data_IF_300403645474
#
_entry.id   IF_300403645474
#
_cell.length_a   1.000
_cell.length_b   1.000
_cell.length_c   1.000
_cell.angle_alpha   90.00
_cell.angle_beta   90.00
_cell.angle_gamma   90.00
#
_symmetry.space_group_name_H-M   'P 1'
#
loop_
_entity.id
_entity.type
_entity.pdbx_description
1 polymer ?
#
# COMPACT_ATOMS: atom_id res chain seq x y z
N UNK A 1 29.48 -3.65 38.16
CA UNK A 1 28.35 -2.91 37.05
C UNK A 1 29.18 -2.75 36.09
N UNK A 2 30.27 -3.31 35.58
CA UNK A 2 30.11 -3.32 33.90
C UNK A 2 29.65 -4.42 33.06
N UNK A 3 28.84 -4.89 33.60
CA UNK A 3 27.65 -6.25 32.92
C UNK A 3 26.94 -5.33 33.09
N UNK A 4 26.12 -4.00 33.56
CA UNK A 4 25.24 -3.64 33.35
C UNK A 4 25.16 -2.39 32.78
N UNK A 5 26.56 -2.00 32.40
CA UNK A 5 27.18 -0.91 31.34
C UNK A 5 26.65 -1.29 30.47
N UNK A 6 27.08 -2.52 30.09
CA UNK A 6 27.16 -3.44 28.87
C UNK A 6 25.91 -3.81 28.45
N UNK A 7 25.15 -4.64 29.34
CA UNK A 7 23.45 -4.46 29.24
C UNK A 7 22.70 -3.37 28.43
N UNK A 8 22.91 -2.22 29.17
CA UNK A 8 22.49 -0.96 28.63
C UNK A 8 22.72 -0.75 27.30
N UNK A 9 24.42 -0.52 27.29
CA UNK A 9 24.50 0.19 25.80
C UNK A 9 24.22 -0.90 24.85
N UNK A 10 23.84 -2.58 25.10
CA UNK A 10 23.40 -3.29 24.08
C UNK A 10 21.96 -3.25 23.57
N UNK A 11 20.77 -2.57 24.79
CA UNK A 11 19.72 -2.67 25.08
C UNK A 11 19.40 -1.17 24.24
N UNK A 12 20.46 0.00 24.21
CA UNK A 12 20.00 0.97 23.68
C UNK A 12 20.55 0.72 22.44
N UNK A 13 20.95 -0.02 21.81
CA UNK A 13 21.80 -0.44 20.50
C UNK A 13 20.36 -1.31 19.67
N UNK A 14 20.04 -2.59 20.21
CA UNK A 14 18.93 -2.87 19.96
C UNK A 14 17.64 -2.06 19.88
N UNK A 15 17.53 -0.62 20.44
CA UNK A 15 16.26 0.27 20.42
C UNK A 15 16.75 1.19 19.45
N UNK A 16 17.46 1.84 18.76
CA UNK A 16 18.16 2.14 17.90
C UNK A 16 17.62 1.45 16.55
N UNK A 17 18.13 0.30 16.76
CA UNK A 17 17.75 -0.78 15.56
C UNK A 17 16.53 -1.08 14.96
N UNK A 18 15.62 -0.88 16.03
CA UNK A 18 14.29 -1.55 15.86
C UNK A 18 14.00 -0.32 15.08
N UNK A 19 14.08 1.18 15.70
CA UNK A 19 13.64 2.29 15.64
C UNK A 19 13.60 2.53 14.01
N UNK A 20 15.38 2.53 13.54
CA UNK A 20 15.35 2.32 11.97
C UNK A 20 14.80 1.83 11.48
N UNK A 21 14.19 0.32 11.52
CA UNK A 21 13.18 -0.82 10.91
C UNK A 21 12.01 0.47 11.07
N UNK A 22 11.87 0.53 11.57
CA UNK A 22 9.97 1.02 11.93
C UNK A 22 10.10 2.18 10.73
N UNK A 23 10.91 3.11 10.95
CA UNK A 23 11.11 4.55 10.26
C UNK A 23 11.41 3.82 8.88
N UNK A 24 12.34 3.01 8.40
CA UNK A 24 12.40 2.64 6.84
C UNK A 24 10.95 1.71 6.31
N UNK A 25 9.68 1.03 7.44
CA UNK A 25 9.08 0.35 7.07
C UNK A 25 7.86 1.41 6.65
N UNK A 26 8.06 2.62 7.77
CA UNK A 26 6.88 3.71 7.62
C UNK A 26 7.29 4.15 5.97
N UNK A 27 8.79 4.69 5.23
CA UNK A 27 8.58 5.14 4.50
C UNK A 27 8.68 4.25 3.25
N UNK A 28 8.74 2.85 3.28
CA UNK A 28 8.38 2.30 2.36
C UNK A 28 6.69 2.02 2.12
N UNK A 29 6.00 2.03 3.19
CA UNK A 29 4.93 2.61 2.83
C UNK A 29 4.08 3.40 2.71
N UNK A 30 4.91 4.68 2.66
CA UNK A 30 4.39 6.11 2.31
C UNK A 30 4.99 5.83 0.49
N UNK A 31 5.83 5.17 0.28
CA UNK A 31 6.18 5.02 -0.69
C UNK A 31 5.65 4.06 -1.98
N UNK A 32 5.28 3.16 -1.65
CA UNK A 32 3.80 2.43 -2.25
C UNK A 32 2.95 3.20 -2.03
N UNK A 33 1.98 4.26 -1.47
CA UNK A 33 1.08 4.54 -1.48
C UNK A 33 0.14 5.66 -2.63
N UNK A 34 2.05 6.43 -2.65
CA UNK A 34 2.40 7.87 -3.71
C UNK A 34 2.49 7.26 -4.87
N UNK A 35 3.19 5.77 -5.35
CA UNK A 35 2.94 5.19 -6.53
C UNK A 35 1.18 5.19 -6.97
N UNK A 36 0.64 4.64 -5.71
CA UNK A 36 -0.65 4.38 -6.23
C UNK A 36 -1.76 5.43 -6.50
N UNK A 37 -0.80 6.80 -5.61
CA UNK A 37 -2.21 7.42 -6.65
C UNK A 37 -1.38 8.44 -7.97
N UNK A 38 -0.72 7.96 -8.21
CA UNK A 38 0.85 8.62 -9.77
C UNK A 38 -0.30 7.71 -10.31
N UNK A 39 -0.73 6.35 -10.36
CA UNK A 39 -1.50 5.14 -11.55
C UNK A 39 -3.13 5.82 -12.10
N UNK A 40 -3.32 6.79 -10.43
CA UNK A 40 -4.81 7.31 -10.53
C UNK A 40 -5.42 8.00 -11.40
N UNK A 41 -4.33 9.03 -12.39
CA UNK A 41 -4.85 9.70 -13.56
C UNK A 41 -3.91 9.54 -14.73
N UNK A 42 -3.20 8.05 -14.79
CA UNK A 42 -2.56 8.07 -15.95
C UNK A 42 -3.77 7.09 -17.32
N UNK A 43 -2.76 7.49 -17.88
CA UNK A 43 -3.88 6.35 -19.55
C UNK A 43 -3.40 5.41 -19.29
N UNK A 44 -4.40 4.19 -19.87
CA UNK A 44 -3.62 2.92 -20.11
C UNK A 44 -2.60 2.63 -20.34
N UNK A 45 -2.00 3.08 -21.38
CA UNK A 45 -0.54 3.24 -22.18
C UNK A 45 0.21 3.33 -20.99
N UNK A 46 0.30 4.40 -20.49
CA UNK A 46 1.02 4.86 -19.46
C UNK A 46 1.05 3.70 -18.16
N UNK A 47 -0.30 3.55 -17.64
CA UNK A 47 -0.64 2.82 -16.50
C UNK A 47 0.58 1.42 -16.75
N UNK A 48 0.01 0.74 -17.92
CA UNK A 48 0.75 -0.23 -17.82
C UNK A 48 2.44 -0.25 -17.81
N UNK A 49 2.92 0.61 -18.44
CA UNK A 49 4.19 1.11 -18.50
C UNK A 49 4.81 1.51 -16.96
N UNK A 50 3.90 2.18 -16.34
CA UNK A 50 4.69 2.37 -14.72
C UNK A 50 4.44 1.75 -13.98
N UNK A 51 3.49 0.73 -13.80
CA UNK A 51 3.57 -0.58 -13.39
C UNK A 51 4.32 -1.31 -14.03
N UNK A 52 4.74 -2.07 -15.08
CA UNK A 52 6.02 -2.67 -15.40
C UNK A 52 7.39 -1.85 -14.84
N UNK A 53 7.52 -1.01 -14.40
CA UNK A 53 8.30 -0.54 -14.12
C UNK A 53 8.33 -0.57 -13.00
N UNK A 54 7.62 -0.42 -11.90
CA UNK A 54 7.41 -0.52 -10.58
C UNK A 54 7.63 -2.24 -10.66
N UNK A 55 7.09 -3.13 -10.88
CA UNK A 55 7.26 -4.76 -10.97
C UNK A 55 8.80 -5.19 -11.05
N UNK A 56 9.40 -4.12 -12.15
CA UNK A 56 10.86 -4.55 -12.27
C UNK A 56 12.03 -4.49 -11.27
N UNK A 57 11.63 -3.00 -10.28
CA UNK A 57 12.41 -2.19 -9.52
C UNK A 57 11.71 -2.64 -7.82
N UNK A 58 10.81 -2.90 -7.71
CA UNK A 58 10.12 -4.02 -6.46
C UNK A 58 11.26 -4.72 -5.99
N UNK A 59 11.87 -4.77 -4.48
CA UNK A 59 12.69 -6.01 -3.84
C UNK A 59 11.79 -6.87 -3.12
N UNK A 60 9.92 -7.00 -2.97
CA UNK A 60 9.22 -7.13 -2.10
C UNK A 60 8.04 -7.00 -2.56
N UNK A 61 7.13 -7.73 -3.07
CA UNK A 61 5.76 -7.21 -3.69
C UNK A 61 5.31 -7.67 -3.02
N UNK A 62 5.15 -8.83 -2.16
CA UNK A 62 4.63 -9.20 -1.15
C UNK A 62 4.47 -8.32 0.26
N UNK A 63 5.49 -7.71 0.47
CA UNK A 63 5.46 -6.33 1.58
C UNK A 63 4.65 -5.07 0.22
N UNK A 64 4.84 -4.99 -0.62
CA UNK A 64 4.18 -3.64 -1.41
C UNK A 64 2.33 -4.17 -1.09
N UNK A 65 2.24 -5.39 -1.51
CA UNK A 65 0.54 -5.45 -1.17
C UNK A 65 -0.05 -5.29 0.34
N UNK A 66 0.91 -5.90 1.24
CA UNK A 66 0.84 -5.63 2.33
C UNK A 66 0.58 -4.13 2.84
N UNK A 67 1.10 -3.08 2.35
CA UNK A 67 1.18 -1.77 1.96
C UNK A 67 -0.19 -1.33 1.84
N UNK A 68 -0.55 -1.87 0.82
CA UNK A 68 -1.70 -1.34 0.10
C UNK A 68 -2.88 -1.62 1.04
N UNK A 69 -3.10 -3.40 1.73
CA UNK A 69 -3.86 -3.70 2.67
C UNK A 69 -4.40 -3.21 3.93
N UNK A 70 -2.92 -2.58 4.58
CA UNK A 70 -3.05 -1.44 5.40
C UNK A 70 -3.91 -0.45 5.07
N UNK A 71 -3.36 0.32 4.15
CA UNK A 71 -3.58 1.73 3.22
C UNK A 71 -5.54 1.42 3.16
N UNK A 72 -5.61 0.52 2.46
CA UNK A 72 -7.53 -0.04 2.38
C UNK A 72 -7.91 0.03 3.96
N UNK A 73 -7.60 -0.87 5.11
CA UNK A 73 -7.63 -0.39 6.16
C UNK A 73 -8.27 0.68 6.92
N UNK A 74 -7.46 1.63 6.62
CA UNK A 74 -7.41 2.76 7.06
C UNK A 74 -8.55 2.95 6.27
N UNK A 75 -8.59 3.16 5.25
CA UNK A 75 -9.73 3.81 4.49
C UNK A 75 -11.31 3.59 4.74
N UNK A 76 -11.30 1.85 5.28
CA UNK A 76 -12.20 1.28 5.76
C UNK A 76 -12.63 1.62 7.06
N UNK A 77 -12.08 2.03 7.97
CA UNK A 77 -11.89 2.48 9.62
C UNK A 77 -12.85 3.94 9.07
N UNK A 78 -12.16 4.56 8.44
CA UNK A 78 -12.73 6.27 7.89
C UNK A 78 -14.08 6.01 7.73
N UNK A 79 -14.65 4.78 7.23
CA UNK A 79 -15.96 4.95 6.69
C UNK A 79 -16.87 4.63 7.67
N UNK A 80 -16.55 3.97 8.80
CA UNK A 80 -17.35 4.04 10.09
C UNK A 80 -16.35 5.26 11.36
N UNK A 81 -16.22 6.07 10.79
CA UNK A 81 -16.28 7.45 11.46
C UNK A 81 -14.47 6.77 12.71
N UNK A 82 -13.93 6.48 12.11
CA UNK A 82 -13.00 5.98 13.29
C UNK A 82 -11.78 6.58 12.35
N UNK A 83 -10.50 7.28 13.06
CA UNK A 83 -9.40 7.38 12.65
C UNK A 83 -8.72 6.85 12.99
N UNK A 84 -7.78 6.32 11.98
CA UNK A 84 -6.31 5.33 12.64
C UNK A 84 -5.24 6.36 11.98
N UNK A 85 -4.21 6.47 12.79
CA UNK A 85 -3.34 7.22 12.40
C UNK A 85 -1.61 6.86 12.74
N UNK A 86 -1.78 6.02 11.70
CA UNK A 86 -0.58 5.62 11.00
C UNK A 86 0.16 6.13 10.35
N UNK A 87 0.08 7.36 9.65
CA UNK A 87 0.59 8.61 9.49
C UNK A 87 1.62 8.20 7.97
N UNK A 88 1.79 7.07 7.34
CA UNK A 88 1.58 6.43 5.72
C UNK A 88 0.65 7.47 4.79
N UNK A 89 -0.53 7.96 5.10
CA UNK A 89 -1.29 8.78 3.91
C UNK A 89 -1.63 9.89 4.88
N UNK A 90 -2.15 10.94 4.13
CA UNK A 90 -2.54 12.24 4.78
C UNK A 90 -3.91 11.83 5.29
N UNK A 91 -4.95 12.32 6.49
CA UNK A 91 -5.94 11.94 6.66
C UNK A 91 -6.92 12.92 6.05
N UNK A 92 -6.73 13.50 4.97
CA UNK A 92 -7.48 14.52 3.88
C UNK A 92 -7.80 13.49 3.05
N UNK A 93 -7.02 12.80 2.63
CA UNK A 93 -7.11 11.58 1.86
C UNK A 93 -7.54 11.04 2.25
N UNK A 94 -7.59 9.93 3.29
CA UNK A 94 -8.49 9.16 3.66
C UNK A 94 -10.04 8.95 3.65
N UNK A 95 -10.10 10.42 3.98
CA UNK A 95 -11.27 10.58 4.54
C UNK A 95 -12.23 11.28 3.14
N UNK A 96 -11.60 11.56 2.19
CA UNK A 96 -12.22 11.73 0.90
C UNK A 96 -11.95 10.32 -0.29
N UNK A 97 -11.38 9.46 0.02
CA UNK A 97 -11.78 8.17 -0.67
C UNK A 97 -12.52 7.38 -0.07
N UNK A 98 -12.72 7.62 1.62
CA UNK A 98 -13.81 6.93 2.43
C UNK A 98 -15.22 7.76 1.84
N UNK A 99 -15.13 8.82 1.74
CA UNK A 99 -16.55 9.65 0.93
C UNK A 99 -17.06 9.52 -0.24
N UNK A 100 -16.42 8.21 -0.58
CA UNK A 100 -16.33 8.35 -2.27
C UNK A 100 -16.52 6.95 -3.23
N UNK A 101 -15.98 6.30 -1.58
CA UNK A 101 -16.42 4.55 -2.10
C UNK A 101 -17.19 4.32 -0.64
N UNK A 102 -18.01 2.60 -1.50
CA UNK A 102 -18.22 2.23 -0.79
C UNK A 102 -17.41 1.07 0.29
N UNK A 103 -18.09 0.55 1.74
CA UNK A 103 -17.51 -0.60 2.33
C UNK A 103 -17.57 -1.89 1.38
N UNK A 104 -18.37 -1.82 0.53
CA UNK A 104 -18.46 -3.14 0.32
C UNK A 104 -17.44 -3.79 -1.12
N UNK A 105 -17.25 -2.19 -1.51
CA UNK A 105 -15.90 -2.16 -2.54
C UNK A 105 -14.43 -2.41 -1.96
N UNK A 106 -14.28 -1.76 -1.10
CA UNK A 106 -12.97 -1.12 0.06
C UNK A 106 -12.90 -3.38 0.35
N UNK A 107 -13.93 -4.05 0.92
CA UNK A 107 -14.19 -5.50 1.05
C UNK A 107 -13.66 -5.97 -0.15
N UNK A 108 -14.22 -6.24 -1.05
CA UNK A 108 -13.54 -6.75 -2.17
C UNK A 108 -12.23 -6.48 -2.53
N UNK A 109 -11.83 -4.86 -2.70
CA UNK A 109 -10.22 -4.62 -2.78
C UNK A 109 -9.39 -5.56 -2.03
N UNK A 110 -9.86 -5.66 -0.50
CA UNK A 110 -9.12 -6.45 0.25
C UNK A 110 -8.93 -7.85 0.06
N UNK A 111 -10.01 -8.27 -0.40
CA UNK A 111 -10.30 -9.91 -0.73
C UNK A 111 -8.81 -9.91 -2.18
N UNK A 112 -9.14 -9.26 -2.82
CA UNK A 112 -8.59 -8.92 -4.35
C UNK A 112 -6.92 -9.31 -3.80
N UNK A 113 -7.01 -8.07 -2.73
CA UNK A 113 -4.80 -8.29 -1.99
C UNK A 113 -4.51 -9.83 -1.92
N UNK A 114 -5.54 -10.31 -0.91
CA UNK A 114 -5.52 -11.36 -0.36
C UNK A 114 -5.55 -12.56 -1.41
N UNK A 115 -5.91 -12.41 -2.41
CA UNK A 115 -5.68 -13.29 -3.59
C UNK A 115 -4.58 -13.39 -4.23
N UNK A 116 -3.85 -11.92 -4.25
CA UNK A 116 -2.61 -12.02 -4.82
C UNK A 116 -1.84 -12.25 -4.19
N UNK A 117 -1.70 -12.21 -3.13
CA UNK A 117 -0.51 -12.58 -1.96
C UNK A 117 -0.25 -13.86 -2.03
N UNK A 118 -1.63 -14.60 -2.55
CA UNK A 118 -1.37 -16.39 -2.52
C UNK A 118 -0.88 -15.91 -3.76
N UNK A 119 -1.42 -15.98 -4.66
CA UNK A 119 -0.48 -16.11 -6.46
C UNK A 119 0.71 -15.80 -6.41
N UNK A 120 1.44 -14.75 -5.78
CA UNK A 120 2.41 -14.53 -5.79
C UNK A 120 3.64 -15.71 -4.62
N UNK A 121 2.78 -16.34 -3.99
CA UNK A 121 3.30 -17.51 -3.04
C UNK A 121 3.19 -18.35 -3.91
N UNK A 122 2.47 -18.70 -4.86
CA UNK A 122 2.26 -19.95 -5.62
C UNK A 122 3.75 -19.94 -6.73
N UNK A 123 4.19 -18.78 -6.82
CA UNK A 123 4.84 -18.70 -8.19
C UNK A 123 4.15 -17.91 -9.26
N UNK A 124 3.00 -17.22 -9.07
CA UNK A 124 2.15 -17.15 -10.08
C UNK A 124 3.05 -15.89 -10.96
N UNK A 125 2.68 -15.33 -12.00
CA UNK A 125 3.12 -14.53 -13.54
C UNK A 125 3.42 -12.70 -11.82
N UNK A 126 4.36 -12.36 -11.85
CA UNK A 126 4.38 -11.19 -10.71
C UNK A 126 3.93 -10.34 -11.55
N UNK A 127 4.41 -9.94 -12.77
CA UNK A 127 3.84 -8.47 -13.31
C UNK A 127 2.19 -8.43 -13.39
N UNK A 128 1.67 -9.72 -13.65
CA UNK A 128 0.35 -9.99 -14.37
C UNK A 128 -0.59 -10.03 -12.60
N UNK A 129 -0.05 -10.43 -12.02
CA UNK A 129 -0.72 -10.01 -10.66
C UNK A 129 -0.89 -8.75 -10.24
N UNK A 130 0.46 -8.40 -10.04
CA UNK A 130 0.53 -6.55 -9.22
C UNK A 130 0.00 -5.58 -10.75
N UNK A 131 -0.11 -6.13 -11.88
CA UNK A 131 -0.82 -5.05 -12.81
C UNK A 131 -2.33 -5.22 -12.56
N UNK A 132 -2.71 -6.83 -11.92
CA UNK A 132 -4.39 -7.12 -11.64
C UNK A 132 -4.45 -6.32 -10.46
N UNK A 133 -3.65 -5.94 -9.40
CA UNK A 133 -4.09 -5.27 -8.28
C UNK A 133 -3.94 -4.04 -8.49
N UNK A 134 -3.59 -3.62 -8.97
CA UNK A 134 -2.99 -2.05 -9.60
C UNK A 134 -4.06 -1.93 -10.48
N UNK A 135 -5.06 -1.99 -11.12
CA UNK A 135 -6.00 -2.05 -11.96
C UNK A 135 -7.42 -2.04 -11.52
N UNK A 136 -7.29 -3.53 -10.10
CA UNK A 136 -8.43 -3.30 -9.09
C UNK A 136 -8.29 -2.18 -8.13
N UNK A 137 -7.72 -1.67 -8.12
CA UNK A 137 -7.31 -0.62 -7.03
C UNK A 137 -7.79 0.97 -7.82
N UNK A 138 -7.24 1.17 -8.90
CA UNK A 138 -7.44 2.13 -9.52
C UNK A 138 -9.18 2.17 -9.86
N UNK A 139 -9.78 0.95 -10.62
CA UNK A 139 -10.98 1.03 -10.73
C UNK A 139 -12.01 1.07 -9.15
N UNK A 140 -11.64 0.52 -8.29
CA UNK A 140 -12.49 0.29 -7.07
C UNK A 140 -11.84 2.16 -6.63
N UNK A 141 -11.15 2.45 -6.41
CA UNK A 141 -11.21 4.01 -5.36
C UNK A 141 -11.27 5.03 -6.18
N UNK A 142 -10.79 4.97 -7.84
CA UNK A 142 -11.00 6.05 -8.63
C UNK A 142 -12.81 6.32 -9.60
N UNK A 143 -13.01 5.10 -9.87
CA UNK A 143 -14.27 4.94 -10.40
C UNK A 143 -13.79 5.13 -11.77
N UNK A 144 -15.06 5.45 -12.88
CA UNK A 144 -14.76 4.97 -14.10
C UNK A 144 -14.90 6.81 -14.82
N UNK A 145 -14.51 7.88 -13.53
CA UNK A 145 -14.33 8.79 -14.39
C UNK A 145 -12.84 8.98 -14.96
N UNK A 146 -12.00 8.34 -14.46
CA UNK A 146 -10.75 8.60 -15.10
C UNK A 146 -10.51 7.72 -16.48
N UNK A 147 -11.59 7.00 -16.92
CA UNK A 147 -11.84 6.16 -17.70
C UNK A 147 -13.16 6.72 -18.80
N UNK A 148 -13.83 7.52 -18.74
CA UNK A 148 -14.26 8.75 -19.66
C UNK A 148 -13.39 8.91 -20.36
N UNK A 149 -12.58 9.83 -19.65
CA UNK A 149 -11.86 10.51 -20.59
C UNK A 149 -10.72 10.20 -21.71
N UNK A 150 -11.07 8.66 -22.17
CA UNK A 150 -10.60 8.42 -23.19
C UNK A 150 -11.47 7.95 -24.40
N UNK A 151 -12.37 8.23 -24.08
CA UNK A 151 -13.55 7.92 -25.11
C UNK A 151 -13.88 9.26 -26.03
#
# INVERSE_FOLDING_TARGET
>A
DRARELAGLSQGSLDRARSLAEENQLERQKEVIRKIYSLANLSMADFFDVTADWVRKTQDSEQDLESIKLWLREILLATAGRDSNTGFDRAENIRALAGSTSRERLLELYDTMELATQHLRQNANKLLTLEGVCLAVKRGLYGQSGWNSLS
#
